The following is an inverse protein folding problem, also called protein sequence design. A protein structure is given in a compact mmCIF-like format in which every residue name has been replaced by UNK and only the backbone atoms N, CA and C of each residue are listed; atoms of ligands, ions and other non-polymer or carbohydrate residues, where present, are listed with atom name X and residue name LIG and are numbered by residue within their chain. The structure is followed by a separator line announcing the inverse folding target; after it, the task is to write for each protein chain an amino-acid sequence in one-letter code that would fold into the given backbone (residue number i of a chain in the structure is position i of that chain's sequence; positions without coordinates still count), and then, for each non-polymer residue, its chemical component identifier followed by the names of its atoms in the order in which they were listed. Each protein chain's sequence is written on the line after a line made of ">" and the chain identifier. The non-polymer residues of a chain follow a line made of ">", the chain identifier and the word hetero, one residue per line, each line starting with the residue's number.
data_IF_429211326795
#
_entry.id   IF_429211326795
#
_cell.length_a   1.000
_cell.length_b   1.000
_cell.length_c   1.000
_cell.angle_alpha   90.00
_cell.angle_beta   90.00
_cell.angle_gamma   90.00
#
_symmetry.space_group_name_H-M   'P 1'
#
loop_
_entity.id
_entity.type
_entity.pdbx_description
1 polymer ?
#
# COMPACT_ATOMS: atom_id res chain seq x y z
N UNK A 1 14.28 -41.34 25.15
CA UNK A 1 13.22 -41.77 24.39
C UNK A 1 12.08 -40.53 24.88
N UNK A 2 12.19 -39.92 25.88
CA UNK A 2 11.43 -38.71 25.89
C UNK A 2 11.00 -37.32 25.21
N UNK A 3 12.48 -36.93 24.35
CA UNK A 3 12.28 -35.59 23.71
C UNK A 3 11.52 -35.69 22.87
N UNK A 4 11.83 -36.89 22.09
CA UNK A 4 10.69 -36.45 20.65
C UNK A 4 9.20 -36.65 20.87
N UNK A 5 8.56 -37.19 22.27
CA UNK A 5 7.40 -37.34 21.99
C UNK A 5 6.93 -35.71 22.69
N UNK A 6 7.15 -35.11 22.98
CA UNK A 6 6.80 -33.69 23.72
C UNK A 6 6.93 -33.37 22.37
N UNK A 7 8.13 -33.06 21.56
CA UNK A 7 8.07 -31.84 20.27
C UNK A 7 6.56 -32.27 19.59
N UNK A 8 6.10 -33.52 19.26
CA UNK A 8 4.89 -33.64 18.26
C UNK A 8 3.74 -33.42 19.19
N UNK A 9 3.65 -32.88 20.63
CA UNK A 9 2.53 -32.44 21.29
C UNK A 9 2.81 -30.78 20.96
N UNK A 10 3.96 -30.22 21.09
CA UNK A 10 4.05 -28.28 21.14
C UNK A 10 3.89 -28.20 20.40
N UNK A 11 4.26 -28.65 19.12
CA UNK A 11 4.37 -28.25 17.23
C UNK A 11 4.15 -29.10 16.21
N UNK A 12 2.96 -30.22 16.61
CA UNK A 12 2.68 -31.31 15.00
C UNK A 12 3.01 -31.13 13.98
N UNK A 13 3.32 -31.77 13.31
CA UNK A 13 3.74 -31.54 11.94
C UNK A 13 2.72 -31.84 11.04
N UNK A 14 2.30 -30.60 11.00
CA UNK A 14 1.03 -30.23 9.71
C UNK A 14 1.64 -30.52 8.43
N UNK A 15 0.77 -31.06 7.80
CA UNK A 15 1.26 -31.10 5.92
C UNK A 15 0.25 -30.10 5.53
N UNK A 16 0.40 -28.84 5.37
CA UNK A 16 -0.39 -27.96 4.55
C UNK A 16 0.02 -28.13 2.97
N UNK A 17 -1.34 -27.93 2.40
CA UNK A 17 -1.95 -28.14 0.84
C UNK A 17 -1.70 -26.55 0.51
N UNK A 18 -0.63 -25.94 -0.22
CA UNK A 18 -0.53 -24.31 -0.66
C UNK A 18 -1.35 -24.59 -1.73
N UNK A 19 -2.54 -23.93 -2.13
CA UNK A 19 -3.53 -23.70 -3.04
C UNK A 19 -3.49 -22.35 -3.77
N UNK A 20 -3.27 -22.50 -5.20
CA UNK A 20 -2.86 -20.65 -5.86
C UNK A 20 -3.84 -20.14 -5.65
N UNK A 21 -3.48 -18.76 -5.25
CA UNK A 21 -4.69 -17.68 -5.41
C UNK A 21 -5.59 -17.89 -6.07
N UNK A 22 -6.89 -18.00 -6.12
CA UNK A 22 -8.10 -17.80 -6.75
C UNK A 22 -7.96 -16.62 -7.86
N UNK A 23 -8.21 -17.17 -8.51
CA UNK A 23 -8.41 -16.27 -9.93
C UNK A 23 -9.82 -15.41 -9.86
N UNK A 24 -10.20 -14.47 -9.39
CA UNK A 24 -11.80 -14.49 -9.47
C UNK A 24 -12.44 -13.93 -10.79
N UNK A 25 -11.29 -13.52 -11.77
CA UNK A 25 -11.85 -12.64 -12.98
C UNK A 25 -11.79 -14.01 -13.94
N UNK A 26 -11.83 -15.13 -14.04
CA UNK A 26 -11.22 -16.57 -14.88
C UNK A 26 -12.76 -17.20 -15.02
N UNK A 27 -13.76 -16.69 -15.97
CA UNK A 27 -15.01 -17.34 -16.17
C UNK A 27 -14.83 -18.17 -16.96
N UNK A 28 -15.76 -19.49 -16.75
CA UNK A 28 -15.94 -20.56 -17.47
C UNK A 28 -15.67 -21.01 -18.88
N UNK A 29 -16.51 -19.33 -19.20
CA UNK A 29 -16.47 -19.25 -20.86
C UNK A 29 -14.66 -18.74 -21.07
N UNK A 30 -13.72 -18.17 -20.14
CA UNK A 30 -12.16 -17.59 -20.36
C UNK A 30 -11.65 -19.31 -20.30
N UNK A 31 -11.45 -20.29 -19.25
CA UNK A 31 -11.78 -21.39 -18.94
C UNK A 31 -11.80 -22.50 -21.13
N UNK A 32 -12.83 -21.85 -21.05
CA UNK A 32 -13.48 -22.59 -22.71
C UNK A 32 -12.34 -22.21 -23.50
N UNK A 33 -12.16 -20.87 -23.59
CA UNK A 33 -11.19 -20.37 -24.56
C UNK A 33 -10.01 -20.82 -24.88
N UNK A 34 -9.26 -20.88 -23.41
CA UNK A 34 -8.22 -21.18 -22.68
C UNK A 34 -7.69 -22.67 -23.58
N UNK A 35 -8.84 -23.41 -23.32
CA UNK A 35 -8.54 -24.84 -23.62
C UNK A 35 -8.82 -25.42 -25.09
N UNK A 36 -9.41 -24.33 -25.79
CA UNK A 36 -9.46 -24.28 -27.29
C UNK A 36 -8.05 -23.55 -27.79
N UNK A 37 -7.34 -22.71 -27.16
CA UNK A 37 -6.23 -21.93 -27.77
C UNK A 37 -4.97 -23.52 -27.49
N UNK A 38 -5.03 -24.31 -26.01
CA UNK A 38 -4.13 -25.02 -25.78
C UNK A 38 -4.19 -26.24 -27.22
N UNK A 39 -5.47 -26.17 -27.41
CA UNK A 39 -5.93 -27.06 -28.38
C UNK A 39 -5.18 -26.90 -29.89
N UNK A 40 -5.59 -25.96 -30.21
CA UNK A 40 -4.77 -25.41 -31.25
C UNK A 40 -3.37 -25.26 -31.29
N UNK A 41 -2.85 -24.86 -29.93
CA UNK A 41 -1.55 -24.73 -30.27
C UNK A 41 -0.57 -26.21 -30.36
N UNK A 42 -1.35 -27.27 -29.84
CA UNK A 42 -1.07 -28.53 -29.48
C UNK A 42 -0.99 -29.24 -30.79
N UNK A 43 -1.98 -29.02 -32.07
CA UNK A 43 -2.03 -28.88 -33.26
C UNK A 43 -1.02 -28.75 -34.05
N UNK A 44 -1.07 -26.95 -33.81
CA UNK A 44 0.08 -26.67 -34.48
C UNK A 44 1.72 -27.20 -34.43
N UNK A 45 1.55 -27.00 -33.16
CA UNK A 45 2.96 -27.55 -32.90
C UNK A 45 3.64 -29.18 -33.74
N UNK A 46 2.20 -30.02 -33.42
CA UNK A 46 2.20 -31.71 -33.94
C UNK A 46 2.85 -31.12 -35.41
N UNK A 47 2.04 -30.54 -36.26
CA UNK A 47 1.68 -30.31 -37.46
C UNK A 47 1.86 -28.70 -38.29
N UNK A 48 2.88 -28.24 -38.26
CA UNK A 48 2.89 -26.75 -38.35
C UNK A 48 2.40 -26.71 -39.91
N UNK A 49 1.00 -26.52 -39.97
CA UNK A 49 0.58 -26.21 -41.39
C UNK A 49 0.44 -24.32 -41.39
N UNK A 50 0.46 -24.01 -42.17
CA UNK A 50 0.09 -22.45 -42.08
C UNK A 50 -1.55 -22.40 -41.64
N UNK A 51 -2.47 -22.72 -41.86
CA UNK A 51 -3.90 -22.92 -41.31
C UNK A 51 -3.76 -23.17 -39.75
N UNK A 52 -3.26 -24.10 -39.66
CA UNK A 52 -2.86 -24.24 -38.16
C UNK A 52 -2.33 -23.23 -37.45
N UNK A 53 -0.82 -22.54 -37.19
CA UNK A 53 -0.71 -21.50 -37.01
C UNK A 53 -1.70 -20.28 -36.82
N UNK A 54 -2.65 -20.17 -38.07
CA UNK A 54 -3.14 -18.96 -38.15
C UNK A 54 -4.44 -19.09 -36.93
N UNK A 55 -4.78 -20.18 -36.69
CA UNK A 55 -5.91 -20.74 -35.98
C UNK A 55 -5.44 -20.66 -34.63
N UNK A 56 -4.20 -21.05 -34.45
CA UNK A 56 -3.75 -20.78 -32.97
C UNK A 56 -3.32 -19.10 -33.00
N UNK A 57 -2.90 -18.53 -33.57
CA UNK A 57 -2.57 -16.93 -33.54
C UNK A 57 -3.99 -16.13 -33.06
N UNK A 58 -4.78 -16.77 -34.16
CA UNK A 58 -6.38 -16.35 -33.77
C UNK A 58 -6.50 -16.36 -32.40
N UNK A 59 -7.08 -17.64 -31.96
CA UNK A 59 -7.59 -18.51 -30.38
C UNK A 59 -6.71 -17.52 -30.03
N UNK A 60 -5.51 -17.54 -29.64
CA UNK A 60 -4.51 -16.99 -28.71
C UNK A 60 -4.91 -15.14 -28.78
N UNK A 61 -4.82 -14.70 -29.85
CA UNK A 61 -5.83 -13.30 -30.10
C UNK A 61 -6.84 -12.80 -28.79
N UNK A 62 -7.69 -13.87 -29.15
CA UNK A 62 -8.98 -13.80 -28.56
C UNK A 62 -8.62 -14.34 -26.94
N UNK A 63 -8.18 -15.35 -26.57
CA UNK A 63 -8.08 -15.82 -25.42
C UNK A 63 -7.34 -14.27 -24.35
N UNK A 64 -6.49 -13.42 -25.30
CA UNK A 64 -5.75 -12.21 -25.01
C UNK A 64 -6.89 -10.94 -24.25
N UNK A 65 -7.69 -10.81 -25.32
CA UNK A 65 -8.53 -9.96 -25.32
C UNK A 65 -9.41 -10.44 -23.94
N UNK A 66 -10.29 -11.84 -24.21
CA UNK A 66 -10.77 -11.91 -22.95
C UNK A 66 -10.48 -11.94 -21.53
N UNK A 67 -9.44 -12.40 -21.48
CA UNK A 67 -8.90 -12.38 -20.26
C UNK A 67 -8.42 -10.97 -19.76
N UNK A 68 -7.76 -10.35 -20.99
CA UNK A 68 -7.86 -8.21 -20.39
C UNK A 68 -9.37 -7.84 -20.24
N UNK A 69 -10.04 -8.00 -21.08
CA UNK A 69 -11.33 -7.80 -20.35
C UNK A 69 -12.24 -8.08 -19.47
N UNK A 70 -12.26 -9.25 -18.94
CA UNK A 70 -12.36 -9.78 -17.87
C UNK A 70 -11.68 -9.34 -16.35
N UNK A 71 -10.32 -9.33 -16.70
CA UNK A 71 -9.67 -8.62 -15.63
C UNK A 71 -9.94 -6.95 -15.09
N UNK A 72 -9.99 -6.41 -16.17
CA UNK A 72 -10.69 -4.66 -16.55
C UNK A 72 -11.58 -4.85 -15.77
N UNK A 73 -12.78 -5.25 -16.48
CA UNK A 73 -14.11 -5.64 -15.68
C UNK A 73 -14.33 -6.06 -14.00
N UNK A 74 -13.19 -6.68 -13.83
CA UNK A 74 -13.58 -7.44 -12.08
C UNK A 74 -12.79 -6.34 -11.37
N UNK A 75 -11.73 -5.31 -12.31
CA UNK A 75 -11.01 -4.43 -11.05
C UNK A 75 -11.73 -3.33 -11.27
N UNK A 76 -12.46 -2.85 -12.11
CA UNK A 76 -13.76 -1.52 -12.55
C UNK A 76 -14.56 -2.03 -11.26
N UNK A 77 -15.07 -3.02 -11.40
CA UNK A 77 -16.35 -3.25 -10.61
C UNK A 77 -16.21 -3.86 -8.91
N UNK A 78 -14.96 -3.87 -8.45
CA UNK A 78 -14.06 -3.65 -7.26
C UNK A 78 -13.84 -2.24 -7.08
N UNK A 79 -13.31 -1.21 -8.00
CA UNK A 79 -13.34 0.02 -7.14
C UNK A 79 -14.87 0.59 -7.45
N UNK A 80 -15.50 0.57 -8.33
CA UNK A 80 -16.93 0.57 -7.91
C UNK A 80 -18.13 0.46 -6.96
N UNK A 81 -17.79 -0.48 -6.25
CA UNK A 81 -18.01 -1.19 -5.09
C UNK A 81 -17.79 -0.60 -3.78
N UNK A 82 -16.42 -0.18 -3.56
CA UNK A 82 -16.12 0.70 -2.94
C UNK A 82 -16.75 1.90 -2.57
N UNK A 83 -17.28 1.87 -1.11
CA UNK A 83 -18.22 3.01 -0.78
C UNK A 83 -17.39 3.66 0.07
N UNK A 84 -16.54 2.74 0.70
CA UNK A 84 -15.44 4.05 1.47
C UNK A 84 -14.03 3.94 1.05
N UNK A 85 -13.45 5.43 1.70
CA UNK A 85 -12.03 5.25 1.50
C UNK A 85 -11.22 4.61 2.15
N UNK A 86 -11.92 3.65 3.02
CA UNK A 86 -11.25 2.20 3.85
C UNK A 86 -10.84 1.12 2.69
N UNK A 87 -11.72 0.83 2.18
CA UNK A 87 -11.94 0.14 1.28
C UNK A 87 -11.64 0.17 -0.43
N UNK A 88 -11.50 1.35 -0.65
CA UNK A 88 -10.85 2.01 -1.80
C UNK A 88 -9.80 1.48 -1.64
N UNK A 89 -8.84 2.41 -0.61
CA UNK A 89 -7.33 2.09 -0.63
C UNK A 89 -7.05 0.63 -0.26
N UNK A 90 -7.60 -0.36 0.31
CA UNK A 90 -7.72 -1.96 0.60
C UNK A 90 -7.52 -2.68 -0.48
N UNK A 91 -8.26 -1.85 -1.99
CA UNK A 91 -8.54 -2.52 -3.28
C UNK A 91 -7.46 -2.01 -4.13
N UNK A 92 -6.84 -0.90 -3.82
CA UNK A 92 -5.57 -0.15 -4.48
C UNK A 92 -4.22 -0.94 -4.01
N UNK A 93 -3.89 -1.06 -2.57
CA UNK A 93 -3.38 -2.34 -1.98
C UNK A 93 -2.66 -3.73 -2.48
N UNK A 94 -4.31 -3.81 -2.80
CA UNK A 94 -4.65 -5.12 -3.67
C UNK A 94 -3.57 -5.23 -5.00
N UNK A 95 -3.83 -4.18 -5.12
CA UNK A 95 -3.46 -4.03 -6.90
C UNK A 95 -1.66 -3.56 -7.00
N UNK A 96 -1.28 -3.90 -5.35
CA UNK A 96 -0.05 -3.40 -5.75
C UNK A 96 0.34 -1.95 -6.34
N UNK A 97 -0.67 -1.26 -6.14
CA UNK A 97 -0.73 0.44 -6.73
C UNK A 97 -0.26 1.06 -5.56
N UNK A 98 -0.63 0.99 -4.27
CA UNK A 98 0.44 1.67 -2.68
C UNK A 98 1.49 0.72 -2.73
N UNK A 99 2.19 1.19 -2.43
CA UNK A 99 3.46 0.00 -1.33
C UNK A 99 2.59 0.44 0.24
N UNK A 100 3.38 -1.01 1.03
CA UNK A 100 2.59 -1.25 2.02
C UNK A 100 2.89 0.03 3.14
N UNK A 101 2.01 0.94 4.02
CA UNK A 101 2.53 1.55 5.05
C UNK A 101 3.85 0.97 5.76
N UNK A 102 4.97 1.83 5.50
CA UNK A 102 5.67 1.73 6.79
C UNK A 102 5.60 2.11 8.06
N UNK A 103 6.33 1.02 8.96
CA UNK A 103 6.10 1.36 10.49
C UNK A 103 6.44 3.11 10.74
N UNK A 104 5.46 3.39 11.54
CA UNK A 104 6.24 4.85 12.17
C UNK A 104 7.15 5.29 12.16
N UNK A 105 7.77 6.27 11.97
CA UNK A 105 8.82 6.56 11.79
C UNK A 105 9.94 6.71 13.27
N UNK A 106 8.89 6.81 13.83
CA UNK A 106 9.10 7.10 15.45
C UNK A 106 9.50 5.52 15.94
N UNK A 107 9.52 4.39 15.39
CA UNK A 107 10.01 3.18 15.25
C UNK A 107 11.13 2.69 14.61
N UNK A 108 11.88 4.02 13.87
CA UNK A 108 13.23 3.79 12.99
C UNK A 108 14.47 3.99 13.80
N UNK A 109 14.19 5.56 14.68
CA UNK A 109 15.03 5.90 15.59
C UNK A 109 14.55 6.16 16.64
N UNK A 110 15.66 6.25 18.04
CA UNK A 110 14.96 6.67 19.12
C UNK A 110 15.20 7.90 19.05
N UNK A 111 15.00 8.27 20.57
CA UNK A 111 14.88 10.56 20.57
C UNK A 111 16.10 11.05 20.83
N UNK A 112 17.27 9.78 21.10
CA UNK A 112 18.59 10.62 21.20
C UNK A 112 19.20 10.58 19.81
N UNK A 113 19.17 9.64 19.11
CA UNK A 113 19.66 9.36 17.77
C UNK A 113 18.90 10.73 16.87
N UNK A 114 17.82 10.69 17.07
CA UNK A 114 16.96 12.12 16.13
C UNK A 114 17.41 13.40 16.51
N UNK A 115 17.82 13.37 17.60
CA UNK A 115 18.24 14.96 18.57
C UNK A 115 20.17 15.21 17.98
N UNK A 116 20.34 13.86 17.68
CA UNK A 116 21.46 14.05 17.76
C UNK A 116 22.34 14.13 16.60
N UNK A 117 21.62 13.61 15.72
CA UNK A 117 20.97 14.22 13.71
C UNK A 117 21.02 15.54 13.54
N UNK A 118 20.04 15.80 14.34
CA UNK A 118 19.34 17.57 14.21
C UNK A 118 20.90 18.67 14.64
N UNK A 119 21.58 18.17 16.25
CA UNK A 119 22.71 18.74 16.77
C UNK A 119 23.49 18.72 15.73
N UNK A 120 24.07 17.50 14.76
CA UNK A 120 25.15 17.37 13.72
C UNK A 120 24.67 18.59 12.21
N UNK A 121 23.12 18.71 11.68
CA UNK A 121 23.23 19.54 10.91
C UNK A 121 23.07 20.98 11.18
N UNK A 122 22.70 21.29 12.54
CA UNK A 122 22.70 22.54 13.09
C UNK A 122 24.21 23.30 13.08
N UNK A 123 24.98 22.56 13.04
CA UNK A 123 26.32 23.14 13.77
C UNK A 123 26.86 23.77 11.84
N UNK A 124 26.03 23.26 11.20
CA UNK A 124 26.59 24.09 9.85
C UNK A 124 25.89 25.44 9.54
N UNK A 125 25.71 26.13 10.93
CA UNK A 125 24.79 27.46 10.92
C UNK A 125 26.24 28.04 11.38
N UNK A 126 26.50 29.65 10.72
CA UNK A 126 27.47 30.45 11.53
C UNK A 126 27.37 30.85 13.19
N UNK A 127 28.61 29.99 13.55
CA UNK A 127 28.66 30.14 15.07
C UNK A 127 28.06 31.67 15.70
N UNK A 128 27.09 31.29 16.00
CA UNK A 128 26.05 32.73 16.99
C UNK A 128 27.34 33.30 17.74
N UNK A 129 27.80 34.36 17.52
CA UNK A 129 28.66 34.97 18.30
C UNK A 129 27.68 35.65 19.56
N UNK A 130 28.56 35.70 20.83
CA UNK A 130 28.15 36.26 22.28
C UNK A 130 27.34 37.38 22.14
N UNK A 131 27.94 38.52 20.64
CA UNK A 131 27.39 39.42 21.06
C UNK A 131 25.92 39.76 19.87
N UNK A 132 25.70 38.78 19.48
CA UNK A 132 24.57 38.06 18.54
C UNK A 132 23.52 38.03 19.67
N UNK A 133 24.02 37.06 20.32
CA UNK A 133 22.93 36.45 21.88
C UNK A 133 22.24 37.70 22.47
N UNK A 134 23.47 38.27 22.83
CA UNK A 134 23.19 39.33 23.82
C UNK A 134 22.23 40.63 23.06
N UNK A 135 22.31 40.53 21.97
CA UNK A 135 21.67 41.84 20.78
C UNK A 135 20.39 41.21 20.85
N UNK A 136 20.06 39.55 20.60
CA UNK A 136 18.71 39.71 20.31
C UNK A 136 18.11 38.98 22.07
N UNK A 137 18.46 38.94 22.78
CA UNK A 137 17.95 39.41 24.34
C UNK A 137 17.77 40.81 24.66
N UNK A 138 18.33 41.59 23.96
CA UNK A 138 17.73 42.88 24.22
C UNK A 138 16.54 43.27 23.36
N UNK A 139 16.39 42.94 22.47
CA UNK A 139 15.26 43.64 21.58
C UNK A 139 13.64 43.51 22.64
N UNK A 140 13.09 44.38 22.19
CA UNK A 140 12.24 44.98 22.55
C UNK A 140 10.99 43.90 22.52
N UNK A 141 10.74 42.94 23.73
CA UNK A 141 9.65 41.77 23.07
C UNK A 141 8.54 42.33 23.64
N UNK A 142 7.33 42.43 22.52
CA UNK A 142 6.55 42.76 23.11
C UNK A 142 5.51 42.05 24.16
N UNK A 143 4.65 42.93 24.66
CA UNK A 143 4.18 42.41 26.01
C UNK A 143 3.56 41.19 25.79
N UNK A 144 2.21 41.41 25.25
CA UNK A 144 1.62 40.14 24.20
C UNK A 144 2.34 39.01 23.73
N UNK A 145 3.49 39.14 23.67
CA UNK A 145 3.73 37.31 22.76
C UNK A 145 3.90 36.66 23.71
N UNK A 146 3.10 35.33 23.82
CA UNK A 146 2.79 34.15 24.04
C UNK A 146 4.32 33.32 24.15
N UNK A 147 4.31 32.93 25.26
CA UNK A 147 5.40 32.36 25.97
C UNK A 147 5.24 30.86 25.41
N UNK A 148 6.22 30.41 24.57
CA UNK A 148 6.20 29.31 24.05
C UNK A 148 7.17 27.88 25.34
N UNK A 149 6.18 27.26 25.55
CA UNK A 149 6.56 26.58 26.36
C UNK A 149 6.41 24.98 26.22
N UNK A 150 7.40 23.93 26.05
CA UNK A 150 7.03 22.67 25.94
C UNK A 150 6.12 22.26 27.16
N UNK A 151 4.89 21.96 27.10
CA UNK A 151 3.98 21.59 27.94
C UNK A 151 3.88 19.64 27.71
N UNK A 152 4.14 19.05 28.35
CA UNK A 152 3.73 17.35 28.79
C UNK A 152 2.22 17.17 28.11
N UNK A 153 2.29 16.66 27.00
CA UNK A 153 0.75 15.89 26.56
C UNK A 153 0.52 14.86 27.07
N UNK A 154 -0.94 14.94 27.64
CA UNK A 154 -1.57 13.66 27.47
C UNK A 154 -1.95 12.57 26.53
N UNK A 155 -2.27 11.35 26.57
CA UNK A 155 -2.70 10.06 25.68
C UNK A 155 -4.36 10.59 25.37
N UNK A 156 -4.94 10.78 26.43
CA UNK A 156 -6.32 11.72 26.10
C UNK A 156 -6.39 12.50 25.27
N UNK A 157 -5.52 13.86 25.68
CA UNK A 157 -5.74 15.01 24.70
C UNK A 157 -5.50 14.57 23.16
N UNK A 158 -4.07 13.54 23.26
CA UNK A 158 -3.79 13.11 21.71
C UNK A 158 -5.20 12.48 21.20
N UNK A 159 -5.66 11.57 21.74
CA UNK A 159 -7.04 10.88 21.43
C UNK A 159 -8.18 11.66 20.69
N UNK A 160 -8.73 12.55 21.98
CA UNK A 160 -9.56 13.70 21.78
C UNK A 160 -9.28 14.68 20.29
N UNK A 161 -7.71 15.28 20.14
CA UNK A 161 -7.66 15.75 19.06
C UNK A 161 -7.92 15.27 17.78
N UNK A 162 -7.29 14.00 17.73
CA UNK A 162 -7.21 12.64 16.77
C UNK A 162 -8.22 12.26 16.15
N UNK A 163 -9.51 12.12 17.16
CA UNK A 163 -10.94 12.09 17.17
C UNK A 163 -11.89 13.51 16.69
N UNK A 164 -11.31 14.75 16.98
CA UNK A 164 -12.13 15.76 16.64
C UNK A 164 -11.49 16.39 15.13
N UNK A 165 -10.17 15.46 14.87
CA UNK A 165 -10.08 15.39 13.00
C UNK A 165 -10.74 14.44 12.16
N UNK A 166 -11.06 13.46 12.64
CA UNK A 166 -12.85 12.91 11.96
C UNK A 166 -13.84 13.30 11.56
N UNK A 167 -13.39 14.75 10.83
CA UNK A 167 -14.46 14.89 10.05
C UNK A 167 -14.31 14.73 7.98
N UNK A 168 -15.37 14.05 7.23
CA UNK A 168 -14.83 13.37 6.42
C UNK A 168 -14.05 14.26 5.42
N UNK A 169 -12.79 14.10 5.62
CA UNK A 169 -12.10 15.07 4.67
C UNK A 169 -11.71 14.17 3.35
N UNK A 170 -13.47 14.69 2.72
CA UNK A 170 -13.98 14.75 1.19
C UNK A 170 -12.75 16.34 0.82
N UNK A 171 -11.98 16.34 0.27
CA UNK A 171 -11.09 17.60 -0.35
C UNK A 171 -12.33 18.17 -1.38
N UNK A 172 -12.09 18.94 -1.41
CA UNK A 172 -13.38 20.06 -2.14
C UNK A 172 -13.60 19.43 -3.55
N UNK A 173 -12.39 19.19 -4.20
CA UNK A 173 -12.41 19.09 -5.13
C UNK A 173 -12.70 17.74 -6.07
N UNK A 174 -13.23 16.94 -4.96
CA UNK A 174 -14.58 15.72 -5.75
C UNK A 174 -16.06 16.10 -5.89
N UNK A 175 -16.35 16.99 -5.68
CA UNK A 175 -17.62 17.31 -5.82
C UNK A 175 -17.83 18.17 -7.20
N UNK A 176 -16.96 18.74 -8.60
CA UNK A 176 -16.94 18.82 -9.50
C UNK A 176 -17.15 18.64 -10.90
N UNK A 177 -17.05 16.46 -10.53
CA UNK A 177 -17.12 16.43 -11.30
C UNK A 177 -18.56 15.32 -11.84
N UNK A 178 -19.78 15.74 -11.69
CA UNK A 178 -21.52 15.46 -11.66
C UNK A 178 -22.06 16.32 -12.16
N UNK A 179 -21.74 17.04 -13.42
CA UNK A 179 -22.27 17.82 -14.42
C UNK A 179 -21.78 16.76 -15.78
#
# INVERSE_FOLDING_TARGET
>A
MAIYNTLDVLAPLQKITIRPKARPWVTPELRSAIRSRDRAYRRARRHPTASRIASYKESRSTVRNMLDTAKNKFLRTKIETAHDSSMCWSVLRGLGLLRDSKPSPLLLFSPEELNDHYASVSRGAMPLSEQMVNNAASLPVAADTPIFALRPVTETEILNSINSLRSKGTSVDISLQKY
#
